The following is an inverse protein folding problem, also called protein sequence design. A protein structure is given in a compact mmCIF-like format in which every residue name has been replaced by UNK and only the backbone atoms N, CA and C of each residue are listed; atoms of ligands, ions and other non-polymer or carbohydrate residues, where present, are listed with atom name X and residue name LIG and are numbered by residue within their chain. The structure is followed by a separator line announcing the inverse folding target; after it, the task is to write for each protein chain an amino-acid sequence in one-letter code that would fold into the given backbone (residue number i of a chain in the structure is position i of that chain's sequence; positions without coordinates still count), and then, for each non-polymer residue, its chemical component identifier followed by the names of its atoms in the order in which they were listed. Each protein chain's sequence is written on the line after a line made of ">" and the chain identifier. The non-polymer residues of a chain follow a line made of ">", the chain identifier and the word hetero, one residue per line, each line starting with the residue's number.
data_IF_541562821445
#
_entry.id   IF_541562821445
#
_cell.length_a   1.000
_cell.length_b   1.000
_cell.length_c   1.000
_cell.angle_alpha   90.00
_cell.angle_beta   90.00
_cell.angle_gamma   90.00
#
_symmetry.space_group_name_H-M   'P 1'
#
loop_
_entity.id
_entity.type
_entity.pdbx_description
1 polymer ?
#
# COMPACT_ATOMS: atom_id res chain seq x y z
N UNK A 1 2.92 8.03 -25.78
CA UNK A 1 1.46 8.26 -25.09
C UNK A 1 0.90 7.12 -24.68
N UNK A 2 1.15 5.80 -25.81
CA UNK A 2 -0.03 4.44 -25.84
C UNK A 2 0.36 3.62 -24.21
N UNK A 3 1.59 3.83 -24.68
CA UNK A 3 2.49 2.37 -23.15
C UNK A 3 1.79 3.07 -21.59
N UNK A 4 1.82 3.84 -21.43
CA UNK A 4 1.50 4.69 -19.59
C UNK A 4 -0.29 4.01 -19.82
N UNK A 5 -1.07 4.18 -20.61
CA UNK A 5 -2.21 4.14 -20.46
C UNK A 5 -2.60 2.52 -20.39
N UNK A 6 -1.88 1.72 -21.05
CA UNK A 6 -2.19 0.53 -21.02
C UNK A 6 -1.40 -0.64 -20.00
N UNK A 7 -0.27 0.15 -19.18
CA UNK A 7 0.10 -0.09 -18.08
C UNK A 7 -0.78 0.06 -17.06
N UNK A 8 -1.54 1.16 -16.98
CA UNK A 8 -2.40 1.48 -15.87
C UNK A 8 -3.57 0.65 -15.34
N UNK A 9 -3.80 0.14 -17.18
CA UNK A 9 -4.96 -0.36 -16.97
C UNK A 9 -4.77 -1.81 -16.59
N UNK A 10 -3.87 -2.44 -16.83
CA UNK A 10 -3.18 -4.02 -16.02
C UNK A 10 -3.28 -3.96 -14.93
N UNK A 11 -2.91 -2.67 -14.21
CA UNK A 11 -3.08 -2.65 -12.63
C UNK A 11 -4.04 -2.51 -11.99
N UNK A 12 -5.49 -2.12 -12.56
CA UNK A 12 -6.54 -1.80 -12.25
C UNK A 12 -7.36 -3.23 -12.67
N UNK A 13 -6.90 -4.05 -13.36
CA UNK A 13 -7.69 -5.11 -14.10
C UNK A 13 -6.99 -6.34 -13.37
N UNK A 14 -6.40 -6.37 -12.67
CA UNK A 14 -5.43 -7.66 -11.45
C UNK A 14 -6.46 -8.44 -11.03
N UNK A 15 -6.91 -9.24 -11.18
CA UNK A 15 -7.93 -10.43 -10.64
C UNK A 15 -7.30 -10.42 -8.58
N UNK A 16 -8.81 -10.51 -7.93
CA UNK A 16 -8.41 -10.99 -6.64
C UNK A 16 -7.72 -12.21 -6.10
N UNK A 17 -7.80 -13.00 -7.18
CA UNK A 17 -6.89 -13.96 -6.86
C UNK A 17 -5.51 -13.61 -7.33
N UNK A 18 -5.23 -13.45 -8.20
CA UNK A 18 -3.48 -12.50 -8.34
C UNK A 18 -2.77 -12.29 -7.14
N UNK A 19 -3.93 -11.10 -6.63
CA UNK A 19 -3.51 -10.08 -5.29
C UNK A 19 -3.13 -11.49 -3.91
N UNK A 20 -4.17 -12.26 -4.06
CA UNK A 20 -3.83 -13.31 -2.58
C UNK A 20 -2.55 -13.90 -2.86
N UNK A 21 -2.45 -14.61 -4.53
CA UNK A 21 -0.89 -15.10 -4.92
C UNK A 21 -0.04 -14.45 -4.48
N UNK A 22 0.26 -13.45 -5.24
CA UNK A 22 1.27 -12.61 -4.92
C UNK A 22 1.31 -12.22 -3.15
N UNK A 23 0.34 -11.97 -1.70
CA UNK A 23 0.70 -11.89 -0.41
C UNK A 23 1.29 -12.97 -0.22
N UNK A 24 0.71 -14.23 -0.73
CA UNK A 24 1.28 -16.02 -0.36
C UNK A 24 2.61 -16.01 -0.49
N UNK A 25 2.69 -15.37 -1.78
CA UNK A 25 4.66 -15.76 -2.35
C UNK A 25 5.67 -14.99 -1.25
N UNK A 26 5.06 -13.69 -1.49
CA UNK A 26 5.67 -12.72 -0.36
C UNK A 26 5.62 -13.22 1.32
N UNK A 27 4.54 -13.98 1.90
CA UNK A 27 4.66 -14.83 3.22
C UNK A 27 5.28 -15.65 3.47
N UNK A 28 5.55 -16.41 2.11
CA UNK A 28 6.18 -17.59 2.01
C UNK A 28 7.98 -17.02 2.34
N UNK A 29 8.33 -16.40 1.51
CA UNK A 29 9.61 -15.37 1.26
C UNK A 29 10.06 -14.94 2.81
N UNK A 30 8.91 -14.18 3.26
CA UNK A 30 9.44 -13.83 5.08
C UNK A 30 9.29 -14.43 5.91
N UNK A 31 8.47 -15.35 6.38
CA UNK A 31 7.84 -16.67 6.97
C UNK A 31 8.56 -18.00 6.85
N UNK A 32 8.92 -18.52 5.53
CA UNK A 32 8.65 -19.58 5.22
C UNK A 32 8.05 -20.83 5.34
N UNK A 33 6.35 -19.90 5.64
CA UNK A 33 5.30 -20.86 5.84
C UNK A 33 4.07 -20.59 4.62
N UNK A 34 3.96 -21.80 3.88
CA UNK A 34 3.03 -21.45 3.47
C UNK A 34 1.43 -21.63 4.01
N UNK A 35 0.65 -20.62 3.43
CA UNK A 35 -0.68 -20.41 4.30
C UNK A 35 -2.10 -20.50 2.86
N UNK A 36 -2.99 -21.28 3.44
CA UNK A 36 -4.66 -21.01 2.74
C UNK A 36 -5.04 -19.85 2.28
N UNK A 37 -5.77 -20.36 1.35
CA UNK A 37 -6.37 -19.03 0.63
C UNK A 37 -7.36 -18.19 1.60
N UNK A 38 -7.97 -19.00 2.45
CA UNK A 38 -8.54 -18.32 3.92
C UNK A 38 -7.71 -17.50 4.69
N UNK A 39 -7.07 -18.36 5.49
CA UNK A 39 -5.71 -17.50 6.09
C UNK A 39 -5.44 -16.98 5.47
N UNK A 40 -4.50 -16.49 3.88
CA UNK A 40 -4.49 -15.36 3.25
C UNK A 40 -4.99 -14.07 3.09
N UNK A 41 -6.66 -14.52 3.26
CA UNK A 41 -7.63 -13.02 2.88
C UNK A 41 -7.65 -12.85 3.92
N UNK A 42 -7.95 -13.65 4.90
CA UNK A 42 -8.14 -13.16 6.72
C UNK A 42 -6.92 -11.73 7.12
N UNK A 43 -5.49 -12.46 6.90
CA UNK A 43 -4.48 -11.85 7.21
C UNK A 43 -4.63 -10.49 6.40
N UNK A 44 -4.44 -10.74 5.13
CA UNK A 44 -4.56 -9.58 3.93
C UNK A 44 -6.08 -8.31 5.04
N UNK A 45 -6.98 -8.88 4.81
CA UNK A 45 -8.01 -7.95 5.63
C UNK A 45 -7.48 -7.45 6.80
N UNK A 46 -7.11 -7.88 8.12
CA UNK A 46 -6.38 -8.09 9.32
C UNK A 46 -5.78 -6.32 8.91
N UNK A 47 -4.63 -6.53 8.19
CA UNK A 47 -3.34 -5.98 7.44
C UNK A 47 -3.76 -4.43 7.07
N UNK A 48 -5.06 -4.83 5.94
CA UNK A 48 -5.56 -3.39 5.45
C UNK A 48 -6.33 -2.42 6.93
N UNK A 49 -6.96 -3.22 7.66
CA UNK A 49 -7.83 -2.42 8.29
C UNK A 49 -6.58 -1.96 9.85
N UNK A 50 -5.51 -2.29 10.14
CA UNK A 50 -4.34 -1.86 10.35
C UNK A 50 -3.96 -0.45 9.52
N UNK A 51 -3.68 -0.73 8.80
CA UNK A 51 -3.11 0.51 7.95
C UNK A 51 -4.30 1.83 7.83
N UNK A 52 -5.88 1.45 8.04
CA UNK A 52 -6.51 2.59 8.31
C UNK A 52 -6.57 3.17 9.25
N UNK A 53 -6.16 2.23 10.70
CA UNK A 53 -5.75 2.97 12.01
C UNK A 53 -4.65 3.69 12.20
N UNK A 54 -3.01 3.25 11.34
CA UNK A 54 -2.08 3.95 11.63
C UNK A 54 -1.86 4.93 10.45
N UNK A 55 -2.05 4.72 9.07
CA UNK A 55 -2.37 5.96 8.53
C UNK A 55 -3.44 7.07 8.66
N UNK A 56 -3.34 7.63 9.99
CA UNK A 56 -4.45 8.81 10.02
C UNK A 56 -3.81 10.26 9.08
N UNK A 57 -4.92 10.27 8.65
CA UNK A 57 -4.95 11.28 7.54
C UNK A 57 -4.13 12.86 8.18
N UNK A 58 -2.87 13.68 7.44
CA UNK A 58 -2.69 14.30 8.25
C UNK A 58 -3.27 15.15 7.68
N UNK A 59 -4.03 16.16 8.78
CA UNK A 59 -4.71 17.60 9.00
C UNK A 59 -3.69 18.57 7.72
N UNK A 60 -4.38 18.62 6.73
CA UNK A 60 -3.98 19.93 6.11
C UNK A 60 -2.96 20.70 6.51
N UNK A 61 -4.31 21.30 7.89
CA UNK A 61 -3.42 22.03 8.57
C UNK A 61 -1.78 22.16 9.12
N UNK A 62 -1.96 20.75 9.24
CA UNK A 62 -0.10 20.14 9.89
C UNK A 62 1.09 20.32 8.96
N UNK A 63 0.51 20.60 7.60
CA UNK A 63 1.29 20.64 6.55
C UNK A 63 1.53 22.07 6.41
N UNK A 64 0.80 22.84 6.91
CA UNK A 64 1.03 24.16 6.76
C UNK A 64 2.34 24.93 7.50
N UNK A 65 2.38 24.37 8.75
CA UNK A 65 3.53 24.37 9.61
C UNK A 65 4.46 24.01 9.14
N UNK A 66 5.09 23.10 8.80
CA UNK A 66 6.54 22.24 8.38
C UNK A 66 6.42 23.46 6.92
N UNK A 67 5.91 23.87 6.26
CA UNK A 67 6.24 24.49 4.74
C UNK A 67 7.06 25.98 5.06
N UNK A 68 6.67 26.28 6.39
CA UNK A 68 7.10 27.86 6.82
C UNK A 68 8.88 27.52 7.28
N UNK A 69 9.21 26.74 7.75
CA UNK A 69 10.28 25.95 8.14
C UNK A 69 11.44 25.69 7.13
N UNK A 70 11.26 26.03 6.13
CA UNK A 70 11.98 25.89 4.79
C UNK A 70 12.68 26.87 4.37
N UNK A 71 12.00 27.89 4.65
CA UNK A 71 12.21 28.95 4.19
C UNK A 71 13.24 30.69 5.08
N UNK A 72 13.85 29.96 6.07
CA UNK A 72 14.45 30.50 6.88
C UNK A 72 16.45 29.84 6.54
N UNK A 73 16.85 29.89 5.81
CA UNK A 73 18.02 29.03 5.57
C UNK A 73 18.10 29.40 3.53
N UNK A 74 17.94 30.41 3.69
CA UNK A 74 19.01 31.60 2.30
C UNK A 74 19.05 32.64 2.51
N UNK A 75 20.90 32.46 2.67
CA UNK A 75 21.79 33.67 3.08
C UNK A 75 21.04 34.87 2.02
#
# INVERSE_FOLDING_TARGET
>A
MGFYILSLERMKNRSASEQTNEFKKQYFAEFGEEISDEKAMALGTKLLTLFQHIYRPVKKDWLAVVSDDQNSNKI
#
